data_IF_198111700487
#
_entry.id   IF_198111700487
#
_cell.length_a   1.000
_cell.length_b   1.000
_cell.length_c   1.000
_cell.angle_alpha   90.00
_cell.angle_beta   90.00
_cell.angle_gamma   90.00
#
_symmetry.space_group_name_H-M   'P 1'
#
loop_
_entity.id
_entity.type
_entity.pdbx_description
1 polymer ?
#
# COMPACT_ATOMS: atom_id res chain seq x y z
N UNK A 1 11.32 5.92 -3.76
CA UNK A 1 10.72 4.91 -4.23
C UNK A 1 10.34 5.42 -5.76
N UNK A 2 9.66 4.28 -6.74
CA UNK A 2 9.32 5.11 -7.98
C UNK A 2 8.32 3.46 -8.41
N UNK A 3 6.88 4.19 -8.25
CA UNK A 3 5.27 3.60 -7.94
C UNK A 3 4.82 4.01 -9.14
N UNK A 4 4.19 3.08 -9.71
CA UNK A 4 3.43 3.71 -10.57
C UNK A 4 2.07 2.93 -10.14
N UNK A 5 1.14 4.38 -9.81
CA UNK A 5 0.02 4.72 -9.43
C UNK A 5 -1.36 4.39 -10.71
N UNK A 6 -2.06 3.15 -11.13
CA UNK A 6 -3.33 3.26 -11.71
C UNK A 6 -4.54 3.99 -11.62
N UNK A 7 -5.16 4.75 -12.40
CA UNK A 7 -6.45 5.11 -12.40
C UNK A 7 -7.35 5.11 -13.22
N UNK A 8 -8.75 4.45 -12.92
CA UNK A 8 -9.65 3.85 -14.38
C UNK A 8 -10.73 4.58 -13.65
N UNK A 9 -11.31 5.89 -13.70
CA UNK A 9 -12.94 5.88 -13.14
C UNK A 9 -13.07 5.78 -11.76
N UNK A 10 -13.36 5.07 -11.33
CA UNK A 10 -13.50 4.90 -9.38
C UNK A 10 -12.17 4.38 -9.04
N UNK A 11 -11.36 3.48 -9.89
CA UNK A 11 -10.97 2.58 -9.53
C UNK A 11 -9.43 2.72 -9.30
N UNK A 12 -8.97 2.85 -8.20
CA UNK A 12 -7.20 2.88 -8.30
C UNK A 12 -6.49 1.59 -7.69
N UNK A 13 -5.12 1.46 -8.46
CA UNK A 13 -4.41 0.19 -7.98
C UNK A 13 -2.78 0.81 -7.99
N UNK A 14 -1.80 0.17 -7.14
CA UNK A 14 -0.91 0.10 -7.56
C UNK A 14 -0.50 -1.25 -8.70
N UNK A 15 0.35 -0.74 -9.48
CA UNK A 15 0.77 -1.77 -11.23
C UNK A 15 1.96 -1.89 -10.77
N UNK A 16 2.80 -1.01 -10.00
CA UNK A 16 4.32 -1.83 -10.12
C UNK A 16 4.82 -0.52 -8.57
N UNK A 17 5.90 -1.31 -8.23
CA UNK A 17 7.50 -0.21 -7.23
C UNK A 17 8.11 -1.16 -7.30
N UNK A 18 9.12 0.24 -7.45
CA UNK A 18 10.54 -0.40 -8.10
C UNK A 18 11.77 0.88 -7.26
N UNK A 19 12.70 0.03 -6.69
CA UNK A 19 13.67 0.93 -6.01
C UNK A 19 14.33 1.98 -7.07
N UNK A 20 14.47 1.55 -8.18
CA UNK A 20 15.02 2.49 -9.35
C UNK A 20 14.15 2.55 -10.57
N UNK A 21 14.57 3.94 -10.86
CA UNK A 21 13.64 4.70 -12.12
C UNK A 21 13.79 4.12 -12.98
N UNK A 22 15.04 3.28 -13.61
CA UNK A 22 15.22 3.10 -15.28
C UNK A 22 14.17 1.50 -15.19
N UNK A 23 14.17 0.63 -13.69
CA UNK A 23 13.28 -0.52 -13.53
C UNK A 23 11.65 -0.30 -13.80
N UNK A 24 11.39 1.21 -13.49
CA UNK A 24 10.34 1.53 -13.60
C UNK A 24 9.87 1.87 -14.80
N UNK A 25 10.40 2.92 -15.65
CA UNK A 25 10.54 3.30 -16.88
C UNK A 25 10.42 2.07 -17.81
N UNK A 26 11.45 0.83 -17.40
CA UNK A 26 11.21 -0.27 -18.82
C UNK A 26 10.26 -0.86 -18.60
N UNK A 27 9.47 -1.20 -17.44
CA UNK A 27 8.43 -1.80 -16.54
C UNK A 27 7.30 -1.05 -17.01
N UNK A 28 7.43 0.46 -17.61
CA UNK A 28 6.50 1.12 -18.17
C UNK A 28 5.77 0.76 -19.62
N UNK A 29 7.46 0.23 -20.15
CA UNK A 29 7.30 0.17 -21.78
C UNK A 29 6.43 -1.06 -22.06
N UNK A 30 6.32 -1.91 -21.09
CA UNK A 30 5.64 -3.44 -20.67
C UNK A 30 3.99 -3.20 -20.74
N UNK A 31 3.66 -2.34 -20.35
CA UNK A 31 2.33 -1.75 -19.79
C UNK A 31 1.69 -2.21 -21.33
N UNK A 32 0.23 -2.94 -21.62
CA UNK A 32 -0.24 -2.53 -23.15
C UNK A 32 -1.11 -1.50 -22.78
N UNK A 33 -0.71 -0.91 -24.42
CA UNK A 33 -0.90 0.67 -24.52
C UNK A 33 -2.66 1.04 -24.31
N UNK A 34 -3.62 -0.23 -24.27
CA UNK A 34 -4.81 -0.01 -23.61
C UNK A 34 -5.10 0.70 -22.26
N UNK A 35 -3.98 -0.26 -21.46
CA UNK A 35 -3.94 0.25 -19.82
C UNK A 35 -2.58 1.08 -19.70
N UNK A 36 -2.22 1.60 -20.48
CA UNK A 36 -0.45 3.22 -20.17
C UNK A 36 -1.39 4.23 -20.18
N UNK A 37 -2.92 4.51 -20.99
CA UNK A 37 -3.20 5.94 -20.51
C UNK A 37 -3.98 5.86 -18.80
N UNK A 38 -3.78 4.79 -17.95
CA UNK A 38 -4.10 5.25 -17.09
C UNK A 38 -3.41 4.93 -15.80
N UNK A 39 -2.19 4.81 -16.30
CA UNK A 39 -0.91 4.75 -15.24
C UNK A 39 -0.07 5.78 -15.49
N UNK A 40 0.63 6.23 -13.77
CA UNK A 40 0.85 7.27 -13.94
C UNK A 40 2.35 6.83 -12.56
N UNK A 41 3.39 7.55 -13.40
CA UNK A 41 4.80 7.15 -12.60
C UNK A 41 4.91 8.35 -11.43
N UNK A 42 5.06 7.88 -10.68
CA UNK A 42 5.54 9.15 -9.00
C UNK A 42 6.27 8.49 -8.43
N UNK A 43 7.55 9.35 -8.35
CA UNK A 43 8.28 9.15 -7.11
C UNK A 43 8.05 9.62 -5.95
N UNK A 44 8.38 8.99 -4.72
CA UNK A 44 7.88 9.20 -3.33
C UNK A 44 9.33 8.94 -3.10
N UNK A 45 9.74 10.67 -2.07
CA UNK A 45 11.17 10.30 -1.78
C UNK A 45 11.06 9.98 -0.33
N UNK A 46 12.43 9.64 -0.03
CA UNK A 46 12.50 9.28 1.50
C UNK A 46 12.02 8.02 1.97
N UNK A 47 11.60 6.99 0.74
CA UNK A 47 10.98 5.71 1.07
C UNK A 47 12.36 4.75 0.90
N UNK A 48 12.23 3.61 1.52
CA UNK A 48 13.50 2.43 1.42
C UNK A 48 12.39 1.70 2.23
N UNK A 49 12.89 -0.16 1.36
CA UNK A 49 12.35 -0.83 2.24
C UNK A 49 12.60 -1.44 3.50
N UNK A 50 11.89 -1.66 4.28
CA UNK A 50 10.63 -2.07 3.84
C UNK A 50 9.40 -0.51 4.27
N UNK A 51 8.69 -0.65 3.24
CA UNK A 51 7.56 0.55 3.31
C UNK A 51 6.03 0.00 3.53
N UNK A 52 5.24 0.93 3.99
CA UNK A 52 3.76 0.53 4.22
C UNK A 52 3.18 1.45 3.31
N UNK A 53 1.90 0.92 2.30
CA UNK A 53 0.39 1.40 1.45
C UNK A 53 -0.02 1.39 2.64
N UNK A 54 -0.35 2.38 3.09
CA UNK A 54 -2.40 2.40 3.36
C UNK A 54 -3.47 2.94 2.10
N UNK A 55 -3.89 1.98 2.28
CA UNK A 55 -4.95 1.78 1.10
C UNK A 55 -6.54 2.66 2.01
N UNK A 56 -7.43 3.47 1.80
CA UNK A 56 -8.30 4.12 2.31
C UNK A 56 -9.37 4.09 1.41
N UNK A 57 -10.67 4.38 1.78
CA UNK A 57 -11.59 4.59 0.37
C UNK A 57 -11.55 5.20 -0.61
N UNK A 58 -10.46 6.62 -0.93
CA UNK A 58 -9.65 7.37 -2.13
C UNK A 58 -9.23 7.31 -2.18
N UNK A 59 -7.95 7.02 -1.56
CA UNK A 59 -6.34 7.27 -1.74
C UNK A 59 -5.43 6.39 -1.52
N UNK A 60 -4.43 6.07 -1.84
CA UNK A 60 -3.08 5.90 -1.30
C UNK A 60 -2.13 6.18 -0.59
N UNK A 61 -1.78 6.15 0.95
CA UNK A 61 -0.66 6.55 1.74
C UNK A 61 0.43 5.83 1.50
N UNK A 62 1.61 6.16 1.40
CA UNK A 62 2.98 5.74 1.34
C UNK A 62 3.76 6.43 2.56
N UNK A 63 3.84 5.39 3.76
CA UNK A 63 4.29 5.52 5.00
C UNK A 63 5.55 4.50 5.66
N UNK A 64 6.55 5.35 6.09
CA UNK A 64 7.76 5.00 6.89
C UNK A 64 6.82 4.10 7.91
N UNK A 65 7.78 3.15 8.73
CA UNK A 65 7.07 2.52 9.82
C UNK A 65 6.70 3.46 10.83
N UNK A 66 7.64 4.50 11.19
CA UNK A 66 7.32 5.53 12.17
C UNK A 66 6.03 6.31 11.99
N UNK A 67 5.71 6.39 10.95
CA UNK A 67 4.56 7.07 10.22
C UNK A 67 3.41 6.39 10.68
N UNK A 68 3.40 4.91 9.69
CA UNK A 68 2.69 3.78 10.21
C UNK A 68 1.78 3.58 12.28
N UNK A 69 2.98 4.04 12.85
CA UNK A 69 3.02 3.91 14.62
C UNK A 69 2.18 4.83 14.39
N UNK A 70 2.35 5.95 13.92
CA UNK A 70 1.50 7.86 14.65
C UNK A 70 0.05 7.51 13.74
N UNK A 71 -0.14 7.15 12.67
CA UNK A 71 -1.54 6.73 11.63
C UNK A 71 -2.25 5.78 12.71
N UNK A 72 -1.55 4.56 13.41
CA UNK A 72 -2.25 3.73 14.65
C UNK A 72 -2.62 4.61 15.99
N UNK A 73 -1.78 5.24 16.48
CA UNK A 73 -1.52 5.49 17.43
C UNK A 73 -2.98 7.25 17.21
N UNK A 74 -3.38 7.55 16.58
CA UNK A 74 -4.43 8.27 15.76
C UNK A 74 -5.77 8.06 14.91
N UNK A 75 -5.76 6.52 15.44
CA UNK A 75 -6.71 5.68 14.61
C UNK A 75 -7.85 5.55 16.12
N UNK A 76 -8.85 5.84 15.93
CA UNK A 76 -9.78 5.65 17.34
C UNK A 76 -11.03 4.14 16.63
N UNK A 77 -11.34 3.72 17.24
CA UNK A 77 -12.61 2.75 16.93
C UNK A 77 -13.45 3.39 16.34
N UNK A 78 -14.50 2.67 15.59
CA UNK A 78 -15.55 3.35 15.27
C UNK A 78 -16.72 2.28 15.91
N UNK A 79 -17.63 3.16 15.87
CA UNK A 79 -19.26 2.86 16.55
C UNK A 79 -19.72 1.70 15.33
N UNK A 80 -19.39 1.58 14.04
CA UNK A 80 -19.72 0.45 13.36
C UNK A 80 -18.76 -0.23 13.57
N UNK A 81 -19.56 -1.77 13.74
CA UNK A 81 -18.60 -2.58 14.32
C UNK A 81 -17.93 -3.62 13.00
N UNK A 82 -18.41 -3.30 12.37
CA UNK A 82 -18.10 -3.96 10.85
C UNK A 82 -16.78 -2.73 9.91
N UNK A 83 -16.54 -1.89 10.76
CA UNK A 83 -15.68 -0.78 10.42
C UNK A 83 -14.44 -1.48 9.57
N UNK A 84 -13.92 -1.41 8.85
CA UNK A 84 -12.61 -1.22 8.06
C UNK A 84 -11.70 -0.05 7.70
N UNK A 85 -10.90 0.41 8.89
CA UNK A 85 -10.27 1.79 8.81
C UNK A 85 -9.69 2.28 7.39
N UNK A 86 -8.97 0.96 7.06
CA UNK A 86 -7.92 1.30 6.23
C UNK A 86 -7.25 -0.32 5.65
N UNK A 87 -7.10 -0.64 4.74
CA UNK A 87 -6.26 -1.89 4.43
C UNK A 87 -4.66 -1.18 4.32
N UNK A 88 -3.51 -2.43 5.40
CA UNK A 88 -2.16 -1.97 5.11
C UNK A 88 -1.30 -3.12 4.61
N UNK A 89 -0.63 -2.25 3.21
CA UNK A 89 0.12 -3.64 2.61
C UNK A 89 1.53 -3.06 3.19
N UNK A 90 2.30 -4.33 3.25
CA UNK A 90 3.71 -4.65 3.33
C UNK A 90 4.97 -4.65 2.51
N UNK A 91 5.50 -3.29 1.94
CA UNK A 91 6.66 -4.02 0.48
C UNK A 91 7.84 -4.27 1.29
N UNK A 92 8.20 -5.69 0.22
CA UNK A 92 9.48 -5.33 1.58
C UNK A 92 10.85 -5.61 -0.15
N UNK A 93 10.22 -5.34 -1.44
CA UNK A 93 10.60 -5.57 -2.37
C UNK A 93 10.12 -4.95 -3.42
N UNK A 94 10.72 -5.43 -4.41
CA UNK A 94 10.20 -4.76 -6.02
C UNK A 94 8.76 -5.45 -6.50
N UNK A 95 7.80 -4.61 -6.40
CA UNK A 95 6.39 -5.37 -6.80
C UNK A 95 6.42 -5.30 -8.16
N UNK A 96 5.94 -6.83 -8.95
CA UNK A 96 6.10 -6.58 -10.34
C UNK A 96 4.95 -8.07 -10.55
N UNK A 97 4.06 -7.58 -11.06
CA UNK A 97 2.92 -8.11 -11.43
C UNK A 97 3.42 -8.83 -12.57
N UNK A 98 3.12 -10.39 -12.74
CA UNK A 98 3.16 -11.17 -14.05
C UNK A 98 2.61 -10.51 -15.09
N UNK A 99 1.33 -9.90 -15.02
CA UNK A 99 0.36 -8.91 -16.09
C UNK A 99 0.56 -7.32 -15.86
N UNK A 100 1.34 -6.56 -16.81
CA UNK A 100 1.92 -5.14 -15.98
C UNK A 100 0.55 -4.65 -16.58
N UNK A 101 0.38 -3.32 -15.44
CA UNK A 101 -0.46 -2.41 -15.36
C UNK A 101 -2.16 -2.89 -15.12
N UNK A 102 -2.12 -4.06 -14.55
CA UNK A 102 -3.21 -4.54 -13.86
C UNK A 102 -2.85 -4.37 -12.82
N UNK A 103 -4.25 -4.47 -12.17
CA UNK A 103 -4.83 -5.25 -10.64
C UNK A 103 -4.36 -5.88 -10.42
N UNK A 104 -3.10 -6.20 -9.45
CA UNK A 104 -2.58 -7.50 -8.63
C UNK A 104 -2.53 -7.46 -7.51
N UNK A 105 -3.00 -6.26 -6.48
CA UNK A 105 -2.56 -6.16 -4.93
C UNK A 105 -2.57 -7.03 -4.22
N UNK A 106 -3.71 -7.77 -4.35
CA UNK A 106 -4.02 -9.30 -3.48
C UNK A 106 -2.85 -10.09 -3.55
N UNK A 107 -1.81 -10.37 -4.10
CA UNK A 107 -0.71 -10.80 -3.97
C UNK A 107 0.56 -10.26 -3.06
N UNK A 108 0.01 -9.23 -3.04
CA UNK A 108 1.19 -8.28 -1.65
C UNK A 108 0.55 -8.50 -0.49
N UNK A 109 1.40 -8.76 0.59
CA UNK A 109 0.96 -9.15 2.05
C UNK A 109 -0.12 -8.20 2.77
N UNK A 110 -0.67 -8.12 2.72
CA UNK A 110 -1.54 -7.32 3.61
C UNK A 110 -2.97 -7.92 4.55
N UNK A 111 -3.12 -6.33 5.68
CA UNK A 111 -4.39 -6.82 6.42
C UNK A 111 -5.16 -5.58 6.36
N UNK A 112 -6.85 -6.20 6.72
CA UNK A 112 -7.50 -5.07 7.02
C UNK A 112 -7.21 -4.53 8.34
N UNK A 113 -7.26 -3.68 8.32
CA UNK A 113 -7.38 -2.97 10.00
C UNK A 113 -8.79 -2.79 10.04
N UNK A 114 -9.33 -3.61 11.26
CA UNK A 114 -10.76 -3.48 11.72
C UNK A 114 -10.53 -2.32 13.30
N UNK A 115 -11.60 -2.44 13.83
CA UNK A 115 -11.72 -2.30 15.26
C UNK A 115 -11.02 -3.44 16.24
N UNK A 116 -11.38 -4.47 15.92
CA UNK A 116 -10.66 -5.32 16.65
C UNK A 116 -9.12 -5.34 16.75
N UNK A 117 -8.68 -4.88 15.38
CA UNK A 117 -7.28 -4.55 15.53
C UNK A 117 -6.99 -3.42 15.77
N UNK A 118 -7.46 -2.26 16.21
CA UNK A 118 -7.33 -0.89 16.39
C UNK A 118 -7.30 -0.84 18.21
N UNK A 119 -8.23 -2.11 18.40
CA UNK A 119 -8.32 -2.40 19.52
C UNK A 119 -7.18 -3.15 20.79
N UNK A 120 -6.64 -4.06 19.79
CA UNK A 120 -5.21 -5.12 20.15
C UNK A 120 -4.18 -3.97 20.00
N UNK A 121 -4.62 -2.81 19.10
CA UNK A 121 -3.18 -1.92 18.90
C UNK A 121 -2.86 -1.29 20.25
N UNK A 122 -4.13 -1.06 20.77
CA UNK A 122 -4.27 -0.23 21.96
C UNK A 122 -3.76 -0.85 23.05
N UNK A 123 -3.87 -1.91 23.14
CA UNK A 123 -3.80 -2.95 24.12
C UNK A 123 -2.23 -3.65 24.66
N UNK A 124 -1.80 -4.15 22.84
CA UNK A 124 -0.62 -4.39 22.94
C UNK A 124 0.84 -3.31 22.49
N UNK A 125 0.40 -2.40 21.90
CA UNK A 125 0.96 -1.68 21.28
C UNK A 125 1.82 -1.73 19.85
N UNK A 126 3.04 -1.80 19.20
CA UNK A 126 3.24 -2.45 18.10
C UNK A 126 3.40 -3.92 18.15
N UNK A 127 3.66 -4.52 19.02
CA UNK A 127 3.60 -6.16 19.11
C UNK A 127 3.03 -6.88 17.99
N UNK A 128 1.58 -6.36 18.03
CA UNK A 128 0.40 -7.00 17.40
C UNK A 128 0.96 -6.58 15.73
N UNK A 129 1.24 -5.86 15.46
CA UNK A 129 2.47 -5.47 14.11
C UNK A 129 3.04 -6.63 13.76
N UNK A 130 3.54 -6.78 14.66
CA UNK A 130 4.83 -7.67 14.73
C UNK A 130 4.30 -8.87 14.48
N UNK A 131 3.65 -9.79 15.37
CA UNK A 131 2.66 -10.81 15.17
C UNK A 131 1.81 -10.50 14.10
N UNK A 132 1.46 -9.56 13.15
CA UNK A 132 0.74 -9.84 12.18
C UNK A 132 1.68 -9.45 11.23
N UNK A 133 3.44 -9.82 11.43
CA UNK A 133 4.13 -9.36 10.48
C UNK A 133 4.19 -8.56 8.88
N UNK A 134 3.54 -7.22 10.07
CA UNK A 134 3.65 -6.11 9.34
C UNK A 134 5.11 -5.45 9.47
N UNK A 135 5.82 -5.52 10.83
CA UNK A 135 6.65 -5.29 11.84
C UNK A 135 8.30 -6.28 11.47
#
# INVERSE_FOLDING_TARGET
>A
MYIILASKGRFRWISGIFQAEELAIHYMEQIPNELKEHQNLIQVEDLNYPFYIIESQEDFQFLTKDEVITLFNNTDVSEDEDEVHFNIYTIDSDYRPKKPGTDYMGILHHDHVTNDFIERYKEEGTEILVKKRIF
#
